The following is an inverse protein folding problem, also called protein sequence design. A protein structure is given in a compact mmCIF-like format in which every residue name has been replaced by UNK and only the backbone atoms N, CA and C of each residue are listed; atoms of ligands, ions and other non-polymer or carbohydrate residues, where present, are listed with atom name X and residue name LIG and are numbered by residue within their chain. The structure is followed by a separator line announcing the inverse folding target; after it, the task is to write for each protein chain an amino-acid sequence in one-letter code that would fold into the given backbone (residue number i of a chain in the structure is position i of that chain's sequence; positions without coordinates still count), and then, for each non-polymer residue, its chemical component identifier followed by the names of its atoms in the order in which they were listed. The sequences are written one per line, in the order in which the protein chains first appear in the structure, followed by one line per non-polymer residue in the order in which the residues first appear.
data_IF_880711792059
#
_entry.id   IF_880711792059
#
_cell.length_a   1.000
_cell.length_b   1.000
_cell.length_c   1.000
_cell.angle_alpha   90.00
_cell.angle_beta   90.00
_cell.angle_gamma   90.00
#
_symmetry.space_group_name_H-M   'P 1'
#
loop_
_entity.id
_entity.type
_entity.pdbx_description
1 polymer ?
#
# COMPACT_ATOMS: atom_id res chain seq x y z
N UNK A 1 -19.76 20.85 24.90
CA UNK A 1 -19.92 20.63 23.53
C UNK A 1 -19.72 19.00 23.13
N UNK A 2 -20.61 18.13 23.14
CA UNK A 2 -20.61 16.97 22.30
C UNK A 2 -20.58 17.32 20.78
N UNK A 3 -19.64 16.98 20.68
CA UNK A 3 -19.16 16.55 18.83
C UNK A 3 -19.79 15.90 18.51
N UNK A 4 -20.81 16.45 17.65
CA UNK A 4 -21.94 15.46 16.84
C UNK A 4 -21.23 15.26 15.58
N UNK A 5 -20.21 14.28 15.31
CA UNK A 5 -19.45 13.81 14.07
C UNK A 5 -20.92 12.55 14.42
N UNK A 6 -21.78 12.62 13.94
CA UNK A 6 -22.39 11.55 13.56
C UNK A 6 -21.66 10.42 12.72
N UNK A 7 -21.42 9.25 13.77
CA UNK A 7 -20.59 8.20 12.83
C UNK A 7 -21.54 7.76 11.56
N UNK A 8 -21.15 7.83 10.87
CA UNK A 8 -21.80 7.55 9.69
C UNK A 8 -22.07 5.92 9.70
N UNK A 9 -21.24 5.58 10.78
CA UNK A 9 -20.72 4.00 10.98
C UNK A 9 -21.43 3.13 11.91
N UNK A 10 -21.90 4.08 12.93
CA UNK A 10 -22.87 4.00 14.39
C UNK A 10 -22.23 3.12 15.15
N UNK A 11 -20.73 2.85 15.20
CA UNK A 11 -19.99 2.57 15.96
C UNK A 11 -18.24 2.85 16.26
N UNK A 12 -17.86 3.00 17.55
CA UNK A 12 -16.67 3.51 17.22
C UNK A 12 -15.70 2.72 16.35
N UNK A 13 -14.83 3.43 15.24
CA UNK A 13 -13.61 2.58 14.65
C UNK A 13 -12.77 2.12 15.81
N UNK A 14 -12.13 0.89 15.80
CA UNK A 14 -11.41 0.51 16.16
C UNK A 14 -10.63 -0.44 14.92
N UNK A 15 -9.37 0.26 14.39
CA UNK A 15 -8.78 -0.10 13.14
C UNK A 15 -7.21 -0.56 13.29
N UNK A 16 -6.63 -0.96 12.55
CA UNK A 16 -5.14 -1.60 12.39
C UNK A 16 -4.97 -0.71 11.04
N UNK A 17 -2.83 -0.56 10.80
CA UNK A 17 -3.03 0.11 9.53
C UNK A 17 -1.81 -1.27 9.39
N UNK A 18 -2.27 -1.53 7.66
CA UNK A 18 -1.46 -2.56 7.04
C UNK A 18 -0.54 -1.95 5.70
N UNK A 19 0.68 -1.43 6.96
CA UNK A 19 1.39 -0.77 5.82
C UNK A 19 2.28 -1.59 6.03
N UNK A 20 3.20 -1.29 4.55
CA UNK A 20 4.62 -2.07 4.02
C UNK A 20 3.56 -3.63 3.12
N UNK A 21 2.28 -3.61 2.74
CA UNK A 21 1.82 -4.12 1.94
C UNK A 21 1.80 -4.02 0.71
N UNK A 22 1.15 -2.65 0.11
CA UNK A 22 1.00 -2.25 -0.96
C UNK A 22 1.64 -0.90 -1.53
N UNK A 23 2.18 -0.71 -0.41
CA UNK A 23 3.72 0.70 -0.55
C UNK A 23 4.56 0.14 -0.08
N UNK A 24 5.64 -0.31 -0.15
CA UNK A 24 7.14 -0.87 0.31
C UNK A 24 7.62 0.34 0.97
N UNK A 25 8.23 -0.37 2.46
CA UNK A 25 8.73 1.04 3.08
C UNK A 25 10.04 0.29 4.12
N UNK A 26 11.12 0.14 3.88
CA UNK A 26 12.12 -0.63 4.00
C UNK A 26 12.17 -1.06 5.38
N UNK A 27 12.39 0.15 6.59
CA UNK A 27 11.76 -0.23 7.94
C UNK A 27 10.47 -1.02 8.29
N UNK A 28 9.52 -1.36 7.20
CA UNK A 28 8.65 -2.48 7.85
C UNK A 28 8.69 -4.02 7.17
N UNK A 29 9.67 -3.71 5.76
CA UNK A 29 9.45 -4.94 5.21
C UNK A 29 11.32 -5.18 5.10
N UNK A 30 12.07 -5.24 5.91
CA UNK A 30 13.66 -4.99 5.73
C UNK A 30 14.14 -6.52 5.05
N UNK A 31 13.65 -7.49 4.68
CA UNK A 31 13.33 -8.38 4.17
C UNK A 31 13.52 -8.91 3.22
N UNK A 32 12.77 -7.76 2.40
CA UNK A 32 12.28 -7.46 1.05
C UNK A 32 13.68 -6.72 -0.05
N UNK A 33 14.42 -6.08 1.08
CA UNK A 33 15.35 -5.21 1.09
C UNK A 33 17.04 -5.48 1.52
N UNK A 34 17.15 -6.88 2.15
CA UNK A 34 18.07 -7.53 2.27
C UNK A 34 19.07 -7.82 1.07
N UNK A 35 20.68 -7.21 1.03
CA UNK A 35 21.00 -7.66 -0.24
C UNK A 35 21.21 -6.14 -1.15
N UNK A 36 20.32 -5.74 -0.72
CA UNK A 36 20.00 -4.37 -1.83
C UNK A 36 20.16 -3.22 -1.07
N UNK A 37 20.95 -2.42 -2.19
CA UNK A 37 21.22 -1.30 -1.86
C UNK A 37 20.17 -0.10 -1.99
N UNK A 38 18.96 -0.24 -2.53
CA UNK A 38 17.33 0.18 -2.20
C UNK A 38 16.99 0.69 -1.49
N UNK A 39 16.55 1.54 -0.86
CA UNK A 39 16.13 2.33 -0.55
C UNK A 39 14.60 2.97 0.21
N UNK A 40 13.78 2.61 -1.35
CA UNK A 40 12.12 3.24 -1.90
C UNK A 40 11.66 2.37 -2.58
N UNK A 41 10.04 1.98 -2.72
CA UNK A 41 9.97 1.23 -3.64
C UNK A 41 10.57 1.18 -5.64
N UNK A 42 10.67 2.41 -5.67
CA UNK A 42 11.33 2.85 -6.95
C UNK A 42 12.58 2.17 -6.99
N UNK A 43 13.85 2.27 -6.30
CA UNK A 43 14.72 1.73 -6.36
C UNK A 43 15.09 0.38 -6.47
N UNK A 44 13.95 0.14 -5.59
CA UNK A 44 13.92 -1.21 -5.04
C UNK A 44 13.79 -2.47 -6.65
N UNK A 45 12.25 -1.94 -6.65
CA UNK A 45 12.13 -1.85 -8.85
C UNK A 45 13.22 -2.29 -9.66
N UNK A 46 14.00 -0.86 -9.72
CA UNK A 46 15.13 -1.30 -10.67
C UNK A 46 16.39 -1.88 -10.25
N UNK A 47 16.32 -1.73 -9.06
CA UNK A 47 17.85 -2.82 -8.61
C UNK A 47 17.20 -4.36 -8.88
N UNK A 48 16.09 -5.17 -8.88
CA UNK A 48 15.82 -6.08 -8.73
C UNK A 48 15.29 -6.44 -10.58
N UNK A 49 14.75 -5.69 -11.07
CA UNK A 49 14.66 -5.89 -12.83
C UNK A 49 13.83 -6.57 -13.13
N UNK A 50 13.51 -7.59 -13.47
CA UNK A 50 12.85 -9.02 -13.53
C UNK A 50 12.16 -9.76 -12.82
N UNK A 51 13.42 -9.67 -11.70
CA UNK A 51 12.96 -10.58 -10.62
C UNK A 51 11.83 -9.49 -9.70
N UNK A 52 11.66 -7.97 -9.72
CA UNK A 52 10.48 -7.53 -9.31
C UNK A 52 9.17 -8.06 -9.21
N UNK A 53 8.93 -8.00 -10.15
CA UNK A 53 7.61 -8.55 -10.50
C UNK A 53 7.26 -9.89 -9.44
N UNK A 54 7.97 -10.87 -9.71
CA UNK A 54 7.53 -12.19 -9.25
C UNK A 54 7.45 -11.81 -7.56
N UNK A 55 8.83 -11.33 -6.99
CA UNK A 55 9.34 -11.35 -5.49
C UNK A 55 7.54 -10.34 -4.85
N UNK A 56 7.39 -8.89 -5.80
CA UNK A 56 6.41 -8.52 -5.05
C UNK A 56 5.44 -9.36 -4.99
N UNK A 57 4.56 -9.87 -6.16
CA UNK A 57 3.48 -10.74 -6.42
C UNK A 57 3.05 -11.33 -5.01
N UNK A 58 4.54 -12.46 -4.70
CA UNK A 58 4.86 -12.88 -3.58
C UNK A 58 4.60 -12.62 -2.01
N UNK A 59 5.08 -11.09 -1.85
CA UNK A 59 4.99 -10.61 -1.18
C UNK A 59 3.26 -10.27 -1.05
N UNK A 60 2.70 -9.37 -1.77
CA UNK A 60 1.36 -9.00 -1.95
C UNK A 60 0.04 -10.32 -1.26
N UNK A 61 0.56 -11.73 -1.69
CA UNK A 61 -0.01 -12.93 -2.01
C UNK A 61 -0.22 -13.60 -0.26
N UNK A 62 1.29 -13.31 0.71
CA UNK A 62 1.98 -13.82 1.49
C UNK A 62 1.77 -13.09 2.65
N UNK A 63 2.06 -11.48 2.69
CA UNK A 63 2.50 -10.98 3.87
C UNK A 63 0.96 -10.38 4.17
N UNK A 64 0.28 -10.36 3.69
CA UNK A 64 -1.50 -9.98 4.46
C UNK A 64 -2.40 -10.91 3.78
N UNK A 65 -3.06 -11.70 4.41
CA UNK A 65 -4.11 -12.78 4.02
C UNK A 65 -5.10 -12.68 4.66
N UNK A 66 -6.44 -13.14 4.28
CA UNK A 66 -7.65 -13.50 4.57
C UNK A 66 -7.32 -13.93 5.99
N UNK A 67 -6.70 -14.46 6.47
CA UNK A 67 -6.56 -15.04 7.63
C UNK A 67 -6.46 -14.22 8.61
N UNK A 68 -5.51 -12.79 8.03
CA UNK A 68 -4.91 -11.93 9.46
C UNK A 68 -6.42 -11.43 9.45
N UNK A 69 -7.36 -10.62 8.38
CA UNK A 69 -8.70 -10.51 8.15
C UNK A 69 -9.37 -10.96 9.73
N UNK A 70 -9.64 -12.30 8.88
CA UNK A 70 -10.34 -13.05 10.02
C UNK A 70 -10.15 -13.09 11.81
N UNK A 71 -8.66 -12.86 11.75
CA UNK A 71 -8.24 -12.62 13.34
C UNK A 71 -8.38 -11.22 13.87
N UNK A 72 -7.86 -10.22 12.98
CA UNK A 72 -8.77 -8.81 13.59
C UNK A 72 -10.23 -8.77 13.52
N UNK A 73 -10.88 -9.23 12.82
CA UNK A 73 -12.28 -9.42 12.97
C UNK A 73 -12.99 -9.90 14.50
N UNK A 74 -12.02 -10.83 14.70
CA UNK A 74 -12.16 -12.15 16.27
C UNK A 74 -11.31 -11.16 17.41
N UNK A 75 -10.87 -10.21 17.04
CA UNK A 75 -10.59 -9.38 18.16
C UNK A 75 -11.23 -8.03 18.86
N UNK A 76 -12.21 -7.62 17.56
CA UNK A 76 -13.28 -7.01 17.67
C UNK A 76 -12.56 -5.19 16.64
N UNK A 77 -11.42 -5.74 16.19
CA UNK A 77 -11.02 -4.33 14.96
C UNK A 77 -12.42 -4.42 14.16
N UNK A 78 -12.87 -3.42 13.81
CA UNK A 78 -13.62 -3.04 12.42
C UNK A 78 -13.71 -2.40 11.75
N UNK A 79 -12.03 -2.30 11.66
CA UNK A 79 -11.64 -1.34 10.28
C UNK A 79 -10.01 -1.58 9.86
N UNK A 80 -9.91 -1.25 8.89
CA UNK A 80 -8.47 -1.58 8.59
C UNK A 80 -8.17 -0.30 7.75
N UNK A 81 -6.68 0.29 8.00
CA UNK A 81 -6.58 1.12 6.57
C UNK A 81 -5.18 0.52 6.05
N UNK A 82 -5.29 0.68 4.86
CA UNK A 82 -4.62 0.28 3.55
C UNK A 82 -4.05 1.33 3.09
N UNK A 83 -2.47 1.77 2.79
CA UNK A 83 -1.62 2.27 2.46
C UNK A 83 -1.53 2.44 1.17
N UNK A 84 -1.56 2.94 -0.20
CA UNK A 84 -1.32 2.82 -1.67
C UNK A 84 -0.70 3.85 -2.26
N UNK A 85 0.03 3.24 -2.98
CA UNK A 85 1.18 4.35 -3.94
C UNK A 85 0.14 4.77 -5.02
N UNK A 86 0.42 5.58 -5.73
CA UNK A 86 -0.04 6.28 -6.76
C UNK A 86 -0.07 5.33 -8.10
N UNK A 87 1.03 4.38 -7.66
CA UNK A 87 1.49 3.64 -8.56
C UNK A 87 0.31 2.14 -9.00
N UNK A 88 -0.38 1.83 -7.47
CA UNK A 88 -1.29 1.24 -7.79
C UNK A 88 -2.31 0.83 -9.38
N UNK A 89 -2.37 1.90 -9.61
CA UNK A 89 -3.34 2.13 -10.76
C UNK A 89 -2.66 1.72 -12.24
N UNK A 90 -0.92 1.80 -12.36
CA UNK A 90 -0.39 1.30 -13.41
C UNK A 90 -0.10 2.60 -14.30
N UNK A 91 0.60 2.01 -15.33
CA UNK A 91 1.24 3.01 -15.82
C UNK A 91 -0.09 3.86 -17.03
N UNK A 92 -0.51 3.93 -17.23
CA UNK A 92 -1.69 4.17 -18.11
C UNK A 92 -2.26 5.44 -17.08
N UNK A 93 -2.34 5.39 -16.18
CA UNK A 93 -2.67 6.51 -15.11
C UNK A 93 -2.40 7.75 -15.65
N UNK A 94 -3.38 8.85 -15.78
CA UNK A 94 -2.51 10.05 -16.74
C UNK A 94 -1.56 10.70 -15.49
N UNK A 95 -1.54 10.52 -14.44
CA UNK A 95 -0.49 11.26 -13.65
C UNK A 95 0.50 11.01 -13.73
N UNK A 96 1.06 9.59 -14.24
CA UNK A 96 2.01 9.27 -14.76
C UNK A 96 2.99 9.93 -15.58
N UNK A 97 2.53 10.21 -16.11
CA UNK A 97 3.03 11.24 -17.90
C UNK A 97 3.85 12.00 -17.58
N UNK A 98 3.65 12.51 -15.63
CA UNK A 98 4.25 13.88 -15.43
C UNK A 98 6.09 13.51 -14.69
N UNK A 99 5.97 12.53 -15.11
CA UNK A 99 7.13 11.81 -14.25
C UNK A 99 8.34 11.61 -15.50
N UNK A 100 8.69 12.84 -16.43
CA UNK A 100 9.99 12.85 -17.45
C UNK A 100 9.88 11.54 -18.20
N UNK A 101 10.67 11.58 -18.77
CA UNK A 101 10.92 10.25 -19.84
C UNK A 101 11.55 9.08 -19.23
N UNK A 102 11.45 8.75 -17.71
CA UNK A 102 11.36 7.41 -17.36
C UNK A 102 10.68 6.43 -17.45
N UNK A 103 10.88 5.15 -18.17
CA UNK A 103 9.88 3.85 -17.47
C UNK A 103 9.30 3.38 -16.13
N UNK A 104 8.20 3.44 -16.80
CA UNK A 104 7.43 3.21 -15.18
C UNK A 104 8.43 2.19 -14.63
N UNK A 105 8.40 2.63 -13.35
CA UNK A 105 9.32 0.99 -12.58
C UNK A 105 8.91 0.47 -11.71
N UNK A 106 7.64 0.51 -11.65
CA UNK A 106 6.76 0.12 -9.93
C UNK A 106 5.99 -1.28 -10.94
N UNK A 107 5.90 -2.39 -10.20
CA UNK A 107 5.37 -3.83 -10.43
C UNK A 107 3.98 -3.71 -10.36
N UNK A 108 3.23 -4.06 -12.04
CA UNK A 108 1.62 -3.48 -11.84
C UNK A 108 0.93 -4.93 -11.39
N UNK A 109 -0.31 -4.66 -10.58
CA UNK A 109 -1.11 -5.48 -10.30
C UNK A 109 -1.50 -5.15 -8.48
N UNK A 110 -1.19 -4.49 -8.12
CA UNK A 110 -1.68 -4.09 -6.59
C UNK A 110 -3.55 -4.06 -6.57
N UNK A 111 -3.98 -3.57 -7.82
CA UNK A 111 -5.75 -3.38 -8.02
C UNK A 111 -6.21 -4.58 -7.53
N UNK A 112 -5.91 -5.73 -7.98
CA UNK A 112 -6.34 -6.92 -8.02
C UNK A 112 -6.34 -7.41 -6.43
N UNK A 113 -5.24 -7.29 -5.98
CA UNK A 113 -4.54 -7.09 -4.55
C UNK A 113 -5.63 -6.72 -3.25
N UNK A 114 -5.84 -5.27 -4.00
CA UNK A 114 -6.66 -4.31 -3.34
C UNK A 114 -8.12 -4.49 -3.44
N UNK A 115 -8.87 -5.41 -4.44
CA UNK A 115 -10.51 -6.02 -4.33
C UNK A 115 -10.44 -7.07 -3.99
N UNK A 116 -9.57 -8.15 -3.37
CA UNK A 116 -9.43 -9.23 -2.89
C UNK A 116 -9.74 -8.79 -1.21
N UNK A 117 -8.70 -7.29 -0.86
CA UNK A 117 -9.40 -7.26 0.49
C UNK A 117 -10.36 -6.71 0.38
N UNK A 118 -11.48 -5.57 -0.57
CA UNK A 118 -12.32 -5.56 -0.23
C UNK A 118 -13.14 -6.70 -0.11
N UNK A 119 -13.63 -7.83 -0.79
CA UNK A 119 -14.15 -8.78 -0.76
C UNK A 119 -13.85 -9.92 0.81
N UNK A 120 -12.65 -9.91 0.96
CA UNK A 120 -12.43 -10.12 2.53
C UNK A 120 -12.99 -9.45 3.53
N UNK A 121 -13.17 -7.76 3.65
CA UNK A 121 -13.22 -6.88 4.49
C UNK A 121 -15.21 -6.96 4.32
N UNK A 122 -15.91 -7.40 3.24
CA UNK A 122 -16.84 -7.38 2.87
C UNK A 122 -17.77 -8.41 3.63
N UNK A 123 -17.05 -9.83 3.99
CA UNK A 123 -17.54 -11.03 4.01
C UNK A 123 -16.77 -11.17 5.91
N UNK A 124 -16.07 -10.19 6.34
CA UNK A 124 -15.52 -10.32 7.46
C UNK A 124 -16.27 -9.32 8.21
N UNK A 125 -16.99 -8.52 8.05
CA UNK A 125 -17.63 -6.66 8.31
C UNK A 125 -16.67 -6.23 8.81
N UNK A 126 -15.76 -5.96 8.41
CA UNK A 126 -14.41 -4.98 8.54
C UNK A 126 -14.71 -3.50 7.39
N UNK A 127 -14.40 -2.16 7.70
CA UNK A 127 -14.43 -1.23 7.08
C UNK A 127 -12.97 -1.02 6.71
N UNK A 128 -13.02 -0.10 5.30
CA UNK A 128 -11.54 0.06 4.90
C UNK A 128 -11.46 1.44 4.86
N UNK A 129 -10.00 2.01 5.14
CA UNK A 129 -10.14 2.58 5.06
C UNK A 129 -8.76 3.35 4.02
N UNK A 130 -9.40 3.48 2.70
CA UNK A 130 -7.84 3.90 1.59
C UNK A 130 -7.08 4.83 2.28
N UNK A 131 -5.24 4.68 2.09
CA UNK A 131 -4.72 5.59 2.00
C UNK A 131 -3.90 5.98 1.36
N UNK A 132 -4.32 7.06 0.39
CA UNK A 132 -3.30 7.98 -0.77
C UNK A 132 -1.97 8.33 0.08
N UNK A 133 -1.33 7.32 -0.12
CA UNK A 133 -0.12 7.21 0.85
C UNK A 133 1.09 8.14 0.30
N UNK A 134 1.04 7.74 -0.81
CA UNK A 134 2.09 8.90 -1.88
C UNK A 134 1.18 9.34 -3.18
N UNK A 135 1.60 11.06 -3.23
CA UNK A 135 1.40 11.46 -4.64
C UNK A 135 2.51 11.70 -5.34
N UNK A 136 2.11 11.61 -6.87
CA UNK A 136 3.67 11.83 -8.38
C UNK A 136 4.41 12.86 -7.59
N UNK A 137 5.31 13.18 -7.82
CA UNK A 137 5.94 13.85 -7.09
C UNK A 137 7.13 13.76 -5.58
N UNK A 138 6.41 12.91 -4.99
CA UNK A 138 6.69 12.64 -3.69
C UNK A 138 6.67 13.66 -2.83
N UNK A 139 5.35 13.39 -1.84
CA UNK A 139 4.86 15.12 -1.43
C UNK A 139 6.10 15.11 -0.38
N UNK A 140 6.79 14.69 0.07
CA UNK A 140 7.51 14.68 1.46
C UNK A 140 9.20 14.53 1.32
N UNK A 141 9.90 13.60 0.56
CA UNK A 141 10.80 12.94 0.36
C UNK A 141 11.19 12.15 1.21
N UNK A 142 9.99 11.42 1.42
CA UNK A 142 10.32 9.95 2.43
C UNK A 142 10.00 8.20 1.53
N UNK A 143 10.72 8.06 2.32
CA UNK A 143 10.55 6.30 0.65
C UNK A 143 9.07 5.55 1.05
N UNK A 144 8.20 6.24 1.63
CA UNK A 144 6.61 6.38 1.41
C UNK A 144 6.36 6.99 0.12
N UNK A 145 6.73 7.73 -0.29
CA UNK A 145 6.64 8.22 -1.40
C UNK A 145 6.95 7.86 -2.56
N UNK A 146 7.31 6.47 -2.73
CA UNK A 146 7.79 5.35 -3.11
C UNK A 146 9.08 6.13 -4.31
N UNK A 147 9.59 6.68 -4.10
CA UNK A 147 11.34 7.59 -3.95
C UNK A 147 11.37 8.56 -3.40
N UNK A 148 13.21 8.06 -2.38
CA UNK A 148 13.15 9.06 -1.08
C UNK A 148 14.08 9.92 -1.85
N UNK A 149 14.64 11.07 -0.98
CA UNK A 149 15.04 12.47 -1.33
C UNK A 149 15.14 13.21 -2.39
N UNK A 150 13.32 13.07 -3.05
CA UNK A 150 12.89 13.92 -4.23
C UNK A 150 11.24 14.10 -3.50
N UNK A 151 11.12 15.86 -3.38
CA UNK A 151 10.05 16.55 -3.59
C UNK A 151 10.12 17.26 -4.63
N UNK A 152 8.84 17.25 -5.50
CA UNK A 152 8.53 17.89 -6.66
C UNK A 152 7.19 18.67 -6.62
#
# INVERSE_FOLDING_TARGET
MKSTFDNKFGKKLRGVNLGGWLVLEKWMTPSLFEGLEATDETTWCVELGEQAESTLKNHWDRFITRDDFAWLASRGINAVRIPLGHWIFGPDYPYHRTYGANPYPFVVGGIAVLDRAFDWAEELGLHIVLDQHSAPGCQNGFDNGGIKDVCE
#
